data_IF_629954543499
#
_entry.id   IF_629954543499
#
_cell.length_a   1.000
_cell.length_b   1.000
_cell.length_c   1.000
_cell.angle_alpha   90.00
_cell.angle_beta   90.00
_cell.angle_gamma   90.00
#
_symmetry.space_group_name_H-M   'P 1'
#
loop_
_entity.id
_entity.type
_entity.pdbx_description
1 polymer ?
#
# COMPACT_ATOMS: atom_id res chain seq x y z
N UNK A 1 -7.12 -12.97 -0.59
CA UNK A 1 -7.50 -12.31 -2.11
C UNK A 1 -6.91 -11.37 -1.86
N UNK A 2 -6.26 -10.74 -3.02
CA UNK A 2 -4.76 -9.43 -3.29
C UNK A 2 -6.03 -8.03 -3.69
N UNK A 3 -6.11 -6.98 -3.78
CA UNK A 3 -6.99 -5.83 -4.53
C UNK A 3 -5.48 -4.84 -4.51
N UNK A 4 -4.72 -4.48 -5.40
CA UNK A 4 -3.82 -3.62 -5.79
C UNK A 4 -4.56 -2.16 -6.05
N UNK A 5 -5.10 -1.03 -5.36
CA UNK A 5 -5.13 0.52 -5.55
C UNK A 5 -4.60 1.58 -6.21
N UNK A 6 -4.19 1.97 -7.26
CA UNK A 6 -3.46 2.88 -7.63
C UNK A 6 -3.92 3.90 -7.86
N UNK A 7 -2.82 5.03 -8.67
CA UNK A 7 -3.31 6.49 -8.90
C UNK A 7 -2.66 7.79 -8.22
N UNK A 8 -2.96 8.56 -8.61
CA UNK A 8 -2.24 9.84 -8.11
C UNK A 8 -1.80 10.44 -6.51
N UNK A 9 -1.50 11.61 -6.30
CA UNK A 9 -1.36 12.07 -5.28
C UNK A 9 -2.75 12.13 -4.90
N UNK A 10 -3.38 12.57 -3.69
CA UNK A 10 -4.73 12.94 -3.12
C UNK A 10 -6.24 12.48 -3.95
N UNK A 11 -6.04 11.40 -4.88
CA UNK A 11 -7.04 10.49 -5.95
C UNK A 11 -8.00 9.72 -4.69
N UNK A 12 -7.91 9.80 -3.99
CA UNK A 12 -8.61 9.15 -2.73
C UNK A 12 -8.59 7.65 -2.54
N UNK A 13 -7.19 6.92 -2.45
CA UNK A 13 -7.14 5.77 -2.78
C UNK A 13 -7.34 5.21 -1.25
N UNK A 14 -6.69 5.67 -0.28
CA UNK A 14 -6.92 5.28 1.32
C UNK A 14 -8.25 5.61 1.56
N UNK A 15 -9.08 6.34 1.28
CA UNK A 15 -10.31 6.66 1.56
C UNK A 15 -11.24 4.88 1.05
N UNK A 16 -11.04 5.01 -0.59
CA UNK A 16 -11.73 3.57 -0.77
C UNK A 16 -11.09 2.35 -0.58
N UNK A 17 -10.02 2.13 0.01
CA UNK A 17 -9.62 1.10 0.55
C UNK A 17 -10.07 0.63 1.54
N UNK A 18 -10.60 1.39 3.17
CA UNK A 18 -10.85 1.89 3.70
C UNK A 18 -12.69 1.52 4.03
N UNK A 19 -12.87 2.25 3.15
CA UNK A 19 -14.33 2.12 3.09
C UNK A 19 -14.65 0.86 2.75
N UNK A 20 -14.50 0.38 1.70
CA UNK A 20 -14.99 -0.81 0.68
C UNK A 20 -14.27 -2.08 1.61
N UNK A 21 -13.43 -2.12 2.51
CA UNK A 21 -12.54 -3.03 2.95
C UNK A 21 -13.92 -3.57 4.32
N UNK A 22 -14.19 -2.08 5.03
CA UNK A 22 -15.45 -2.35 5.92
C UNK A 22 -16.49 -2.48 5.77
N UNK A 23 -16.88 -2.67 3.90
CA UNK A 23 -18.14 -3.30 3.57
C UNK A 23 -18.43 -4.46 3.59
N UNK A 24 -17.16 -5.08 2.85
CA UNK A 24 -16.90 -6.27 2.48
C UNK A 24 -16.82 -6.91 3.86
N UNK A 25 -15.66 -6.67 5.10
CA UNK A 25 -16.11 -7.61 5.93
C UNK A 25 -17.10 -7.35 6.91
N UNK A 26 -18.31 -6.14 6.78
CA UNK A 26 -19.58 -6.38 6.86
C UNK A 26 -20.30 -7.19 6.49
N UNK A 27 -20.28 -8.19 4.89
CA UNK A 27 -21.03 -8.97 4.46
C UNK A 27 -20.40 -10.14 4.48
N UNK A 28 -19.52 -10.40 5.10
CA UNK A 28 -18.88 -11.61 5.80
C UNK A 28 -18.93 -11.88 7.42
N UNK A 29 -19.77 -11.07 7.96
CA UNK A 29 -20.19 -10.84 9.60
C UNK A 29 -18.94 -11.20 10.62
N UNK A 30 -18.04 -10.26 10.06
CA UNK A 30 -17.10 -9.40 11.86
C UNK A 30 -16.20 -8.92 10.97
N UNK A 31 -16.05 -8.19 11.72
CA UNK A 31 -14.91 -7.35 12.09
C UNK A 31 -13.27 -7.33 13.13
N UNK A 32 -13.29 -8.53 13.36
CA UNK A 32 -12.42 -8.68 14.23
C UNK A 32 -11.15 -8.54 14.35
N UNK A 33 -10.89 -8.67 12.67
CA UNK A 33 -9.41 -8.37 12.52
C UNK A 33 -8.94 -7.90 11.11
N UNK A 34 -9.04 -6.53 11.47
CA UNK A 34 -8.95 -5.42 10.24
C UNK A 34 -7.46 -4.53 10.80
N UNK A 35 -6.53 -4.84 10.18
CA UNK A 35 -5.45 -4.58 10.51
C UNK A 35 -4.71 -3.25 9.47
N UNK A 36 -4.22 -2.05 9.66
CA UNK A 36 -3.90 -1.09 8.84
C UNK A 36 -2.16 -1.02 8.51
N UNK A 37 -1.54 -1.20 7.79
CA UNK A 37 -0.35 -1.48 7.88
C UNK A 37 0.24 0.26 7.84
N UNK A 38 1.09 0.73 8.00
CA UNK A 38 1.58 2.27 8.06
C UNK A 38 2.86 1.99 7.27
N UNK A 39 3.23 2.35 6.07
CA UNK A 39 4.65 2.66 6.18
C UNK A 39 5.87 3.13 6.27
N UNK A 40 5.21 4.67 6.50
CA UNK A 40 5.56 6.09 6.41
C UNK A 40 6.45 5.69 7.52
N UNK A 41 7.78 6.26 7.67
CA UNK A 41 8.62 6.40 8.45
C UNK A 41 8.23 8.14 9.20
N UNK A 42 7.94 8.03 10.38
CA UNK A 42 7.93 9.32 10.97
C UNK A 42 9.32 10.00 11.07
N UNK A 43 9.94 10.67 10.51
CA UNK A 43 11.15 11.37 10.72
C UNK A 43 11.00 12.93 10.75
N UNK A 44 10.12 13.44 10.81
CA UNK A 44 9.34 14.95 11.24
C UNK A 44 8.13 15.24 11.69
N UNK A 45 7.99 15.94 12.61
CA UNK A 45 6.85 16.41 13.46
C UNK A 45 5.47 16.31 12.11
N UNK A 46 5.52 17.02 11.22
CA UNK A 46 4.62 17.21 10.11
C UNK A 46 4.09 16.09 10.23
N UNK A 47 5.24 15.13 9.65
CA UNK A 47 4.89 13.43 9.16
C UNK A 47 3.75 12.42 10.48
N UNK A 48 4.65 13.24 11.24
CA UNK A 48 3.47 12.47 13.42
C UNK A 48 2.10 12.99 12.93
N UNK A 49 1.81 14.01 13.26
CA UNK A 49 0.67 15.26 12.86
C UNK A 49 0.00 14.18 11.63
N UNK A 50 0.42 14.01 10.42
CA UNK A 50 -0.20 13.77 9.13
C UNK A 50 -0.91 12.50 9.75
N UNK A 51 -0.16 11.41 10.05
CA UNK A 51 -0.09 9.92 10.62
C UNK A 51 -1.24 10.00 11.65
N UNK A 52 -1.53 10.89 12.58
CA UNK A 52 -2.25 10.85 13.68
C UNK A 52 -3.82 11.26 13.26
N UNK A 53 -3.63 12.58 12.44
CA UNK A 53 -4.65 12.75 11.35
C UNK A 53 -5.32 11.55 11.03
N UNK A 54 -4.62 11.13 10.22
CA UNK A 54 -5.27 9.95 9.15
C UNK A 54 -5.99 8.50 10.13
N UNK A 55 -5.04 8.28 11.07
CA UNK A 55 -5.74 7.46 12.24
C UNK A 55 -6.87 8.17 13.14
N UNK A 56 -7.14 8.87 12.97
CA UNK A 56 -8.15 9.18 13.73
C UNK A 56 -9.62 9.50 12.55
N UNK A 57 -8.93 9.88 11.36
CA UNK A 57 -10.05 9.48 10.31
C UNK A 57 -10.73 7.91 10.49
N UNK A 58 -9.49 7.19 10.11
CA UNK A 58 -9.92 6.12 10.04
C UNK A 58 -11.01 5.47 10.91
N UNK A 59 -11.60 6.22 12.67
CA UNK A 59 -11.72 5.15 13.58
C UNK A 59 -11.37 4.07 14.01
N UNK A 60 -11.99 3.55 15.13
CA UNK A 60 -11.42 2.64 16.04
C UNK A 60 -11.32 1.30 15.31
N UNK A 61 -12.47 0.95 14.15
CA UNK A 61 -12.08 -0.02 13.45
C UNK A 61 -10.44 -1.00 13.74
N UNK A 62 -9.68 -0.28 13.26
CA UNK A 62 -8.50 -0.63 12.23
C UNK A 62 -7.50 -0.46 13.57
N UNK A 63 -6.96 -2.04 13.70
CA UNK A 63 -5.53 -2.08 14.24
C UNK A 63 -3.91 -1.02 13.31
N UNK A 64 -3.80 0.04 14.30
CA UNK A 64 -2.56 0.67 12.99
C UNK A 64 -1.29 -0.43 13.53
N UNK A 65 -0.76 -0.71 12.47
CA UNK A 65 0.31 -1.33 12.75
C UNK A 65 1.75 -0.40 12.02
N UNK A 66 2.36 -0.19 12.41
CA UNK A 66 3.38 0.82 12.04
C UNK A 66 4.89 0.08 11.51
N UNK A 67 4.80 -0.44 10.13
CA UNK A 67 6.19 -1.10 9.37
C UNK A 67 6.60 -0.75 8.29
N UNK A 68 7.87 0.10 8.54
CA UNK A 68 8.39 0.69 7.13
C UNK A 68 9.32 -0.22 6.31
N UNK A 69 9.31 -1.47 6.47
CA UNK A 69 10.35 -2.60 6.14
C UNK A 69 9.89 -3.98 6.06
N UNK A 70 9.71 -4.42 6.80
CA UNK A 70 9.37 -5.89 6.73
C UNK A 70 7.64 -6.34 6.70
N UNK A 71 7.15 -5.48 5.00
CA UNK A 71 6.17 -6.07 5.31
C UNK A 71 5.86 -7.67 4.67
N UNK A 72 6.35 -7.79 3.81
CA UNK A 72 6.42 -9.52 3.30
C UNK A 72 6.11 -10.43 4.78
N UNK A 73 6.85 -10.10 6.52
CA UNK A 73 6.87 -10.62 7.39
C UNK A 73 5.22 -10.45 7.95
N UNK A 74 5.26 -9.24 7.92
CA UNK A 74 4.10 -9.12 8.62
C UNK A 74 2.55 -9.48 8.20
N UNK A 75 2.88 -9.45 6.93
CA UNK A 75 1.80 -10.12 6.16
C UNK A 75 1.81 -11.80 5.95
N UNK A 76 2.42 -12.84 6.19
CA UNK A 76 2.32 -13.93 6.85
C UNK A 76 1.84 -13.92 8.17
N UNK A 77 1.88 -13.17 9.19
CA UNK A 77 1.59 -13.12 10.87
C UNK A 77 -0.25 -12.53 10.66
N UNK A 78 -0.50 -12.02 9.91
CA UNK A 78 -1.43 -11.48 10.35
C UNK A 78 -2.98 -12.45 8.74
N UNK A 79 -4.08 -12.19 9.44
CA UNK A 79 -5.39 -12.68 9.19
C UNK A 79 -6.48 -11.63 8.71
N UNK A 80 -7.84 -12.02 8.34
CA UNK A 80 -8.69 -10.94 8.21
C UNK A 80 -8.26 -10.33 7.14
N UNK A 81 -9.02 -9.18 7.57
CA UNK A 81 -8.41 -7.94 6.31
C UNK A 81 -7.35 -6.80 6.68
N UNK A 82 -6.49 -6.53 5.62
CA UNK A 82 -4.70 -5.63 6.33
C UNK A 82 -5.41 -4.69 4.94
N UNK A 83 -5.11 -3.92 5.31
CA UNK A 83 -4.44 -2.73 4.42
C UNK A 83 -3.25 -2.04 4.55
N UNK A 84 -2.20 -2.30 3.19
CA UNK A 84 -0.91 -1.10 3.12
C UNK A 84 -1.13 -0.13 2.75
N UNK A 85 -0.42 0.98 3.55
CA UNK A 85 -0.53 2.34 3.20
C UNK A 85 0.52 2.91 3.49
N UNK A 86 1.89 3.01 2.28
CA UNK A 86 1.67 2.65 0.97
C UNK A 86 2.46 2.00 0.11
N UNK A 87 2.54 1.11 0.00
CA UNK A 87 3.97 0.46 -0.84
C UNK A 87 5.01 1.57 -1.50
N UNK A 88 4.40 2.75 -2.00
CA UNK A 88 5.59 3.65 -2.46
C UNK A 88 6.48 4.25 -1.40
N UNK A 89 5.54 4.59 -0.30
CA UNK A 89 6.65 4.85 0.95
C UNK A 89 7.72 4.00 1.38
N UNK A 90 7.18 2.67 1.60
CA UNK A 90 7.77 1.34 1.47
C UNK A 90 8.71 1.18 0.70
N UNK A 91 8.65 1.58 -0.78
CA UNK A 91 9.58 1.08 -1.69
C UNK A 91 10.79 2.15 -1.44
N UNK A 92 10.64 3.81 -0.93
CA UNK A 92 11.30 4.71 -0.94
C UNK A 92 11.94 4.72 0.21
N UNK A 93 11.65 3.89 1.47
CA UNK A 93 12.17 3.58 2.74
C UNK A 93 13.80 2.69 1.93
N UNK A 94 13.10 1.26 1.39
CA UNK A 94 14.08 0.88 1.18
C UNK A 94 15.30 1.28 0.23
N UNK A 95 15.01 2.09 -1.17
CA UNK A 95 15.95 2.73 -1.89
C UNK A 95 16.39 3.72 -1.15
N UNK A 96 16.20 4.40 0.25
CA UNK A 96 17.12 5.22 0.62
C UNK A 96 17.60 4.21 1.63
N UNK A 97 17.45 3.28 2.54
CA UNK A 97 18.52 2.49 3.30
C UNK A 97 19.52 1.46 2.19
N UNK A 98 18.78 0.62 1.06
CA UNK A 98 19.98 0.16 0.38
C UNK A 98 19.46 -0.03 -0.50
N UNK A 99 19.10 0.17 -2.02
CA UNK A 99 19.04 0.05 -2.87
C UNK A 99 19.40 -1.53 -3.55
N UNK A 100 19.93 -1.71 -3.13
CA UNK A 100 20.45 -3.23 -3.78
C UNK A 100 19.32 -4.28 -3.52
N UNK A 101 18.84 -3.98 -2.64
CA UNK A 101 17.82 -5.07 -2.01
C UNK A 101 16.63 -5.26 -2.48
N UNK A 102 16.10 -3.92 -3.48
CA UNK A 102 14.60 -3.48 -3.97
C UNK A 102 13.94 -4.61 -4.26
N UNK A 103 15.08 -5.67 -5.66
CA UNK A 103 14.25 -6.20 -6.29
C UNK A 103 13.94 -7.64 -5.28
N UNK A 104 14.56 -8.30 -4.19
CA UNK A 104 14.89 -9.19 -3.24
C UNK A 104 13.63 -9.03 -2.22
N UNK A 105 13.53 -7.79 -2.13
CA UNK A 105 12.41 -7.48 -1.29
C UNK A 105 10.83 -7.34 -2.08
N UNK A 106 10.92 -6.88 -2.89
CA UNK A 106 9.49 -7.04 -3.87
C UNK A 106 9.39 -7.88 -4.43
N UNK A 107 10.40 -8.97 -4.41
CA UNK A 107 10.05 -10.63 -4.84
C UNK A 107 9.12 -11.05 -3.83
N UNK A 108 9.81 -10.96 -2.48
CA UNK A 108 9.50 -11.62 -0.56
C UNK A 108 7.89 -10.97 -0.45
N UNK A 109 7.56 -9.63 -1.17
CA UNK A 109 5.85 -9.30 -0.68
C UNK A 109 5.60 -9.83 -1.30
N UNK A 110 5.93 -9.72 -3.02
CA UNK A 110 4.97 -11.29 -3.96
C UNK A 110 4.97 -12.08 -3.95
N UNK A 111 5.43 -12.88 -2.89
CA UNK A 111 5.79 -14.34 -2.72
C UNK A 111 4.69 -14.29 -1.01
N UNK A 112 4.73 -13.17 -0.32
CA UNK A 112 4.36 -13.12 1.12
C UNK A 112 2.60 -13.11 0.59
N UNK A 113 2.32 -11.92 -0.42
CA UNK A 113 1.50 -11.68 -0.76
C UNK A 113 0.44 -13.23 -1.09
N UNK A 114 0.89 -13.71 -2.22
CA UNK A 114 0.36 -15.16 -2.79
C UNK A 114 -0.18 -16.01 -2.27
N UNK A 115 0.81 -16.53 -0.81
CA UNK A 115 0.41 -17.35 -0.02
C UNK A 115 -0.11 -16.60 1.05
N UNK A 116 -0.50 -15.05 1.55
CA UNK A 116 -1.34 -14.92 2.82
C UNK A 116 -2.82 -15.01 2.50
N UNK A 117 -3.35 -15.63 4.24
CA UNK A 117 -4.56 -16.20 4.66
C UNK A 117 -5.62 -14.98 4.82
N UNK A 118 -4.71 -13.35 4.69
CA UNK A 118 -5.78 -12.15 4.84
C UNK A 118 -5.82 -11.97 3.60
N UNK A 119 -7.00 -11.42 3.22
CA UNK A 119 -7.44 -10.30 2.37
C UNK A 119 -6.49 -8.91 2.05
N UNK A 120 -5.93 -8.67 0.88
CA UNK A 120 -4.95 -7.17 1.36
C UNK A 120 -5.44 -6.15 0.34
N UNK A 121 -5.25 -4.78 0.58
CA UNK A 121 -5.76 -3.81 0.04
C UNK A 121 -4.61 -3.08 -0.04
N UNK A 122 -3.51 -3.45 -0.65
CA UNK A 122 -2.44 -2.51 -0.84
C UNK A 122 -3.08 -1.31 -2.22
N UNK A 123 -1.89 -0.40 -1.39
CA UNK A 123 -2.61 1.30 -1.73
C UNK A 123 -0.65 1.72 -2.43
N UNK A 124 -0.42 1.64 -3.61
CA UNK A 124 0.69 2.31 -3.97
C UNK A 124 -0.07 3.81 -4.97
N UNK A 125 1.18 4.19 -5.73
CA UNK A 125 0.55 5.46 -6.45
C UNK A 125 1.33 5.26 -7.82
N UNK A 126 0.76 5.50 -8.76
CA UNK A 126 1.14 5.99 -10.04
C UNK A 126 2.07 6.94 -10.22
N UNK A 127 3.10 6.88 -10.37
CA UNK A 127 3.99 8.23 -10.87
C UNK A 127 5.09 8.45 -12.07
N UNK A 128 4.40 7.34 -13.09
CA UNK A 128 5.18 7.39 -14.16
C UNK A 128 4.79 7.89 -15.13
N UNK A 129 3.58 8.59 -15.05
CA UNK A 129 3.08 9.08 -15.82
C UNK A 129 3.00 10.82 -16.40
N UNK A 130 4.14 11.14 -15.43
CA UNK A 130 4.47 12.42 -15.73
C UNK A 130 6.03 12.52 -16.43
N UNK A 131 6.55 14.04 -16.61
CA UNK A 131 7.67 14.63 -17.32
C UNK A 131 8.74 13.57 -16.79
N UNK A 132 9.55 13.31 -17.39
CA UNK A 132 10.93 12.61 -17.04
C UNK A 132 11.73 13.40 -15.73
N UNK A 133 11.85 13.16 -14.84
CA UNK A 133 12.37 13.81 -13.92
C UNK A 133 14.33 13.92 -14.36
N UNK A 134 14.61 15.15 -13.84
CA UNK A 134 16.24 15.77 -14.01
C UNK A 134 17.38 14.99 -12.75
N UNK A 135 16.37 14.88 -11.92
CA UNK A 135 17.07 14.11 -10.36
C UNK A 135 17.15 12.70 -11.08
N UNK A 136 18.54 12.28 -10.84
CA UNK A 136 18.39 10.67 -11.19
C UNK A 136 18.01 9.60 -10.03
N UNK A 137 18.04 9.68 -8.32
CA UNK A 137 17.16 9.48 -7.73
C UNK A 137 16.11 9.43 -7.99
N UNK A 138 15.24 10.76 -8.67
CA UNK A 138 13.87 10.25 -8.80
C UNK A 138 13.17 9.41 -10.29
N UNK A 139 14.37 9.84 -10.86
CA UNK A 139 14.06 8.59 -12.16
C UNK A 139 14.17 6.84 -11.61
N UNK A 140 15.07 6.47 -10.75
CA UNK A 140 15.31 5.57 -10.32
C UNK A 140 14.38 5.26 -9.64
N UNK A 141 13.93 5.96 -8.37
CA UNK A 141 12.07 5.65 -8.18
C UNK A 141 10.98 5.47 -8.62
N UNK A 142 11.21 6.44 -10.31
CA UNK A 142 9.53 6.32 -11.03
C UNK A 142 9.92 4.62 -11.35
N UNK A 143 11.14 4.49 -12.03
CA UNK A 143 11.26 3.00 -12.59
C UNK A 143 11.34 1.73 -11.51
N UNK A 144 11.38 2.13 -10.62
CA UNK A 144 11.14 1.12 -9.85
C UNK A 144 10.16 0.73 -8.92
N UNK A 145 9.40 2.30 -8.93
CA UNK A 145 7.87 1.82 -8.49
C UNK A 145 6.73 1.43 -9.69
N UNK A 146 7.28 1.45 -10.87
CA UNK A 146 6.48 0.76 -12.52
C UNK A 146 7.14 -0.89 -11.98
N UNK A 147 7.98 -0.88 -11.75
CA UNK A 147 8.24 -2.92 -11.80
C UNK A 147 7.59 -2.99 -10.55
N UNK A 148 7.74 -2.43 -9.96
CA UNK A 148 7.04 -3.21 -8.27
C UNK A 148 5.45 -2.95 -7.97
N UNK A 149 4.15 -2.23 -9.41
CA UNK A 149 3.01 -2.41 -9.55
C UNK A 149 3.15 -2.99 -10.25
N UNK A 150 3.74 -3.48 -11.63
CA UNK A 150 3.21 -4.50 -12.66
C UNK A 150 3.33 -5.47 -12.26
N UNK A 151 4.48 -6.08 -10.93
CA UNK A 151 4.62 -7.02 -10.41
C UNK A 151 3.38 -7.84 -9.40
N UNK A 152 2.89 -6.74 -8.74
CA UNK A 152 2.08 -6.41 -7.82
C UNK A 152 0.78 -6.93 -8.49
N UNK A 153 0.41 -6.26 -9.88
CA UNK A 153 -0.71 -5.96 -10.28
C UNK A 153 -0.85 -7.57 -10.97
N UNK A 154 0.19 -8.07 -11.41
CA UNK A 154 0.04 -9.40 -12.17
C UNK A 154 -0.47 -10.16 -11.27
N UNK A 155 0.03 -10.75 -9.81
CA UNK A 155 -0.25 -11.35 -9.24
C UNK A 155 -1.61 -11.36 -8.03
N UNK A 156 -2.23 -10.01 -8.36
CA UNK A 156 -3.41 -9.31 -7.95
C UNK A 156 -5.08 -9.74 -8.13
N UNK A 157 -5.83 -9.79 -7.63
CA UNK A 157 -7.29 -10.94 -7.91
C UNK A 157 -8.25 -9.36 -8.45
N UNK A 158 -7.91 -8.07 -8.00
CA UNK A 158 -7.86 -6.94 -8.86
C UNK A 158 -7.38 -5.78 -8.83
N UNK A 159 -7.36 -5.19 -10.00
CA UNK A 159 -7.02 -3.77 -9.68
C UNK A 159 -7.51 -2.42 -10.40
N UNK A 160 -7.86 -1.91 -8.83
CA UNK A 160 -8.06 -0.37 -9.23
C UNK A 160 -7.25 0.83 -9.64
N UNK A 161 -7.85 1.64 -10.54
CA UNK A 161 -6.94 3.22 -10.71
C UNK A 161 -8.29 4.17 -9.93
N UNK A 162 -7.57 4.68 -8.73
CA UNK A 162 -8.38 6.14 -8.65
C UNK A 162 -8.17 7.25 -9.27
N UNK A 163 -9.19 7.74 -10.05
CA UNK A 163 -9.03 9.05 -10.74
C UNK A 163 -10.42 9.90 -9.90
N UNK A 164 -10.05 10.99 -9.53
CA UNK A 164 -10.74 12.06 -8.76
C UNK A 164 -11.47 11.33 -7.96
N UNK A 165 -11.22 10.34 -6.97
CA UNK A 165 -12.20 10.10 -5.98
C UNK A 165 -13.16 8.69 -6.86
N UNK A 166 -12.61 8.66 -7.79
CA UNK A 166 -13.68 7.20 -8.66
C UNK A 166 -12.72 6.27 -8.54
N UNK A 167 -12.99 5.05 -8.33
CA UNK A 167 -12.65 3.78 -8.76
C UNK A 167 -12.77 3.37 -10.10
N UNK A 168 -11.73 3.21 -10.64
CA UNK A 168 -11.76 2.49 -12.06
C UNK A 168 -11.48 1.21 -12.42
N UNK A 169 -12.20 -0.14 -12.51
CA UNK A 169 -11.75 -1.40 -12.62
C UNK A 169 -10.61 -1.68 -13.86
N UNK A 170 -9.37 -2.06 -13.55
CA UNK A 170 -8.25 -2.14 -14.74
C UNK A 170 -8.07 -3.61 -14.75
N UNK A 171 -8.49 -4.43 -13.74
CA UNK A 171 -8.09 -5.81 -13.82
C UNK A 171 -9.36 -6.71 -12.62
#
# INVERSE_FOLDING_TARGET
MITLITGGARSGKTRYAVENAGQEEATRGGFDDCTYIATAELRDDEMRERAARHQRERGNLWRTLEEPFELAARVRELQGMVVIDCLTMWLSNWMLRDETQLESQIESLCSALRFAECHVRAITNEVGSSIVPDNPLARRFRDWSGVMNQRLAYIADAVYLMVCGIPVRVK
#
